data_IF_812601664958
#
_entry.id   IF_812601664958
#
_cell.length_a   1.000
_cell.length_b   1.000
_cell.length_c   1.000
_cell.angle_alpha   90.00
_cell.angle_beta   90.00
_cell.angle_gamma   90.00
#
_symmetry.space_group_name_H-M   'P 1'
#
loop_
_entity.id
_entity.type
_entity.pdbx_description
1 polymer ?
#
# COMPACT_ATOMS: atom_id res chain seq x y z
N UNK A 1 -21.21 -23.39 -3.52
CA UNK A 1 -22.48 -22.20 -3.78
C UNK A 1 -22.07 -21.50 -2.47
N UNK A 2 -22.09 -20.95 -1.51
CA UNK A 2 -21.12 -19.73 -0.98
C UNK A 2 -19.79 -19.34 -1.07
N UNK A 3 -19.35 -19.73 -2.32
CA UNK A 3 -18.11 -19.11 -2.99
C UNK A 3 -18.47 -18.51 -4.17
N UNK A 4 -19.42 -18.92 -5.02
CA UNK A 4 -20.35 -17.65 -6.27
C UNK A 4 -20.46 -16.09 -5.21
N UNK A 5 -21.17 -16.50 -4.00
CA UNK A 5 -21.68 -15.07 -3.27
C UNK A 5 -20.80 -14.15 -2.89
N UNK A 6 -19.39 -14.18 -2.58
CA UNK A 6 -18.42 -13.51 -1.75
C UNK A 6 -18.13 -12.75 -2.96
N UNK A 7 -17.98 -13.25 -4.35
CA UNK A 7 -17.76 -13.06 -5.54
C UNK A 7 -18.45 -11.77 -5.64
N UNK A 8 -19.84 -12.22 -5.64
CA UNK A 8 -21.30 -11.05 -6.18
C UNK A 8 -20.92 -10.00 -4.85
N UNK A 9 -20.42 -10.02 -3.70
CA UNK A 9 -20.65 -8.80 -2.59
C UNK A 9 -19.70 -8.30 -2.70
N UNK A 10 -18.50 -8.39 -3.26
CA UNK A 10 -17.24 -7.82 -3.45
C UNK A 10 -17.57 -6.75 -4.69
N UNK A 11 -18.12 -7.16 -5.25
CA UNK A 11 -18.60 -6.94 -6.50
C UNK A 11 -19.79 -5.65 -6.89
N UNK A 12 -20.88 -6.06 -5.79
CA UNK A 12 -21.71 -4.73 -5.25
C UNK A 12 -21.13 -3.40 -5.23
N UNK A 13 -20.45 -3.79 -3.89
CA UNK A 13 -19.46 -2.94 -3.47
C UNK A 13 -18.80 -1.65 -4.26
N UNK A 14 -18.26 -2.38 -5.41
CA UNK A 14 -17.57 -2.32 -6.20
C UNK A 14 -18.08 -0.72 -7.32
N UNK A 15 -19.37 -1.90 -7.77
CA UNK A 15 -20.14 -1.53 -8.82
C UNK A 15 -20.77 0.42 -8.25
N UNK A 16 -21.02 -0.17 -6.85
CA UNK A 16 -21.72 1.17 -6.12
C UNK A 16 -20.60 2.55 -6.08
N UNK A 17 -19.30 2.42 -6.07
CA UNK A 17 -18.09 3.37 -5.93
C UNK A 17 -17.65 3.39 -7.62
N UNK A 18 -18.71 3.36 -8.49
CA UNK A 18 -18.59 3.86 -10.07
C UNK A 18 -19.90 3.72 -10.35
N UNK A 19 -20.66 3.76 -9.67
CA UNK A 19 -22.61 4.25 -10.35
C UNK A 19 -22.70 5.59 -9.58
N UNK A 20 -23.97 5.86 -9.57
CA UNK A 20 -24.57 7.04 -9.07
C UNK A 20 -25.18 6.02 -7.56
N UNK A 21 -24.83 6.36 -6.58
CA UNK A 21 -25.88 5.33 -5.19
C UNK A 21 -26.60 6.56 -5.17
N UNK A 22 -27.64 5.51 -4.52
CA UNK A 22 -29.33 5.90 -3.58
C UNK A 22 -28.68 7.04 -3.08
N UNK A 23 -29.98 7.94 -2.99
CA UNK A 23 -30.14 9.30 -2.03
C UNK A 23 -29.66 9.37 -0.88
N UNK A 24 -30.57 8.47 0.07
CA UNK A 24 -30.06 8.08 1.42
C UNK A 24 -28.62 7.63 1.63
N UNK A 25 -27.44 6.73 1.23
CA UNK A 25 -26.76 6.52 1.17
C UNK A 25 -25.67 7.67 0.82
N UNK A 26 -25.94 8.48 -0.19
CA UNK A 26 -25.24 9.98 -0.10
C UNK A 26 -25.83 11.13 0.97
N UNK A 27 -26.75 10.80 2.20
CA UNK A 27 -26.98 11.81 2.88
C UNK A 27 -25.81 10.97 4.07
N UNK A 28 -25.41 9.67 4.50
CA UNK A 28 -24.68 9.30 5.02
C UNK A 28 -23.07 9.64 4.96
N UNK A 29 -23.21 9.56 3.67
CA UNK A 29 -21.56 10.02 3.06
C UNK A 29 -21.33 11.62 3.34
N UNK A 30 -22.84 12.05 3.03
CA UNK A 30 -22.19 13.81 3.52
C UNK A 30 -22.04 13.94 5.15
N UNK A 31 -23.05 13.15 6.08
CA UNK A 31 -22.95 13.40 7.35
C UNK A 31 -20.91 12.61 7.63
N UNK A 32 -20.51 11.51 7.37
CA UNK A 32 -19.29 11.40 7.26
C UNK A 32 -18.35 12.07 6.94
N UNK A 33 -18.29 12.27 5.87
CA UNK A 33 -17.44 13.79 5.36
C UNK A 33 -17.49 14.93 6.33
N UNK A 34 -18.72 15.35 6.95
CA UNK A 34 -18.84 16.54 7.71
C UNK A 34 -17.65 15.89 8.84
N UNK A 35 -18.12 14.75 9.67
CA UNK A 35 -16.93 14.32 10.30
C UNK A 35 -15.79 14.25 10.19
N UNK A 36 -15.67 14.28 9.45
CA UNK A 36 -14.10 14.03 8.99
C UNK A 36 -13.61 15.86 8.66
N UNK A 37 -14.29 16.60 8.02
CA UNK A 37 -13.80 18.11 8.22
C UNK A 37 -13.77 18.62 9.65
N UNK A 38 -14.20 18.51 10.37
CA UNK A 38 -14.50 18.63 12.27
C UNK A 38 -13.24 18.12 12.54
N UNK A 39 -13.04 16.43 12.45
CA UNK A 39 -11.87 16.42 12.76
C UNK A 39 -10.37 17.19 11.96
N UNK A 40 -10.52 17.09 11.09
CA UNK A 40 -9.13 17.83 10.06
C UNK A 40 -9.26 19.58 10.76
N UNK A 41 -10.21 19.58 10.90
CA UNK A 41 -10.57 21.28 11.32
C UNK A 41 -9.94 21.43 13.03
N UNK A 42 -10.06 20.79 13.93
CA UNK A 42 -9.30 20.69 15.00
C UNK A 42 -7.73 20.78 14.85
N UNK A 43 -7.49 20.34 13.85
CA UNK A 43 -6.14 20.55 13.71
C UNK A 43 -5.28 21.70 13.01
N UNK A 44 -6.22 21.87 11.86
CA UNK A 44 -6.44 23.46 10.72
C UNK A 44 -6.60 24.55 11.38
N UNK A 45 -7.16 24.21 13.20
CA UNK A 45 -7.56 26.10 13.63
C UNK A 45 -6.07 25.70 15.06
N UNK A 46 -5.24 24.86 15.20
CA UNK A 46 -4.65 24.77 15.73
C UNK A 46 -4.77 24.31 17.42
N UNK A 47 -6.22 23.84 17.54
CA UNK A 47 -6.61 23.31 18.61
C UNK A 47 -5.81 21.57 18.83
N UNK A 48 -5.49 20.80 17.99
CA UNK A 48 -4.42 19.76 18.22
C UNK A 48 -3.03 20.32 17.45
N UNK A 49 -1.91 20.55 18.14
CA UNK A 49 -0.83 20.27 17.50
C UNK A 49 -0.17 18.83 17.12
N UNK A 50 0.49 18.59 15.91
CA UNK A 50 1.00 17.72 15.44
C UNK A 50 2.51 17.51 15.97
N UNK A 51 2.56 16.28 16.53
CA UNK A 51 4.28 16.08 16.75
C UNK A 51 5.30 16.14 16.25
N UNK A 52 6.14 17.09 16.19
CA UNK A 52 7.30 16.95 15.07
C UNK A 52 8.39 15.82 15.77
N UNK A 53 9.28 15.45 14.60
CA UNK A 53 9.76 14.25 14.67
C UNK A 53 11.23 15.40 14.11
N UNK A 54 12.21 14.97 15.07
CA UNK A 54 13.77 16.11 14.31
C UNK A 54 14.22 15.13 13.02
N UNK A 55 14.00 14.50 12.43
CA UNK A 55 13.83 13.65 10.88
C UNK A 55 12.78 13.88 10.36
N UNK A 56 13.03 13.95 8.76
CA UNK A 56 11.87 14.16 7.56
C UNK A 56 11.28 13.17 7.54
N UNK A 57 9.40 13.15 8.26
CA UNK A 57 8.91 12.00 7.92
C UNK A 57 8.06 12.21 6.06
N UNK A 58 8.38 10.75 5.69
CA UNK A 58 7.34 10.81 4.79
C UNK A 58 6.22 10.12 4.76
N UNK A 59 5.14 10.76 4.53
CA UNK A 59 3.72 10.01 4.52
C UNK A 59 3.41 9.57 3.20
N UNK A 60 3.20 8.06 3.51
CA UNK A 60 2.53 7.58 1.67
C UNK A 60 1.27 7.07 2.35
N UNK A 61 -0.10 7.60 1.73
CA UNK A 61 -1.24 8.07 1.70
C UNK A 61 -2.75 7.88 0.30
N UNK A 62 -3.67 7.59 0.73
CA UNK A 62 -4.44 7.75 -0.12
C UNK A 62 -5.73 7.87 0.43
N UNK A 63 -6.68 8.94 -0.40
CA UNK A 63 -8.37 9.00 -0.22
C UNK A 63 -8.76 7.84 -0.47
N UNK A 64 -8.62 6.42 -0.82
CA UNK A 64 -9.50 5.60 -1.39
C UNK A 64 -9.27 4.47 0.01
N UNK A 65 -10.22 3.62 0.18
CA UNK A 65 -10.66 2.63 1.01
C UNK A 65 -9.94 1.33 0.37
N UNK A 66 -8.54 1.12 0.72
CA UNK A 66 -8.20 0.17 0.23
C UNK A 66 -7.52 0.25 -1.36
N UNK A 67 -6.46 -1.20 -1.57
CA UNK A 67 -6.12 -1.13 -2.98
C UNK A 67 -5.12 -0.03 -3.56
N UNK A 68 -5.09 0.74 -3.54
CA UNK A 68 -4.15 1.52 -4.32
C UNK A 68 -2.54 1.56 -4.40
N UNK A 69 -2.26 0.62 -3.90
CA UNK A 69 -0.93 0.26 -3.89
C UNK A 69 0.25 1.23 -2.93
N UNK A 70 -0.30 1.65 -1.81
CA UNK A 70 0.39 2.35 -0.65
C UNK A 70 1.70 1.61 -0.39
N UNK A 71 1.54 0.24 0.20
CA UNK A 71 2.57 -0.50 0.83
C UNK A 71 3.56 -0.93 -0.68
N UNK A 72 3.36 -1.16 -2.12
CA UNK A 72 4.78 -1.45 -2.77
C UNK A 72 5.50 0.01 -2.90
N UNK A 73 4.75 0.93 -3.13
CA UNK A 73 5.22 2.62 -2.60
C UNK A 73 5.54 2.64 -1.60
N UNK A 74 5.57 2.34 -0.51
CA UNK A 74 6.47 2.93 0.88
C UNK A 74 7.47 1.78 0.62
N UNK A 75 7.50 1.06 0.52
CA UNK A 75 8.49 -0.17 0.25
C UNK A 75 9.32 0.93 -1.46
N UNK A 76 9.17 1.35 -2.12
CA UNK A 76 9.81 1.84 -3.48
C UNK A 76 10.52 2.96 -2.47
N UNK A 77 9.71 3.98 -1.99
CA UNK A 77 10.73 4.69 -1.44
C UNK A 77 11.23 4.42 -0.42
N UNK A 78 11.19 3.49 0.88
CA UNK A 78 12.16 3.00 1.51
C UNK A 78 13.58 2.98 0.97
N UNK A 79 13.61 1.68 0.03
CA UNK A 79 14.72 1.27 -1.09
C UNK A 79 15.12 2.28 -1.41
N UNK A 80 14.66 3.56 -1.72
CA UNK A 80 15.36 4.72 -2.59
C UNK A 80 16.20 5.46 -1.35
N UNK A 81 15.52 5.52 -0.51
CA UNK A 81 16.24 5.95 0.61
C UNK A 81 17.66 5.05 1.42
N UNK A 82 17.83 4.15 1.66
CA UNK A 82 18.42 2.95 1.61
C UNK A 82 19.60 3.06 0.54
N UNK A 83 19.04 3.03 -0.27
CA UNK A 83 20.34 2.96 -1.52
C UNK A 83 21.26 4.33 -1.71
N UNK A 84 20.51 5.03 -1.50
CA UNK A 84 21.10 6.62 -1.36
C UNK A 84 21.75 7.03 0.35
N UNK A 85 22.04 5.70 1.07
CA UNK A 85 22.73 5.84 2.08
C UNK A 85 22.19 6.48 3.37
N UNK A 86 20.59 6.77 3.31
CA UNK A 86 19.65 7.38 4.09
C UNK A 86 19.66 5.92 4.99
N UNK A 87 19.86 6.12 6.45
CA UNK A 87 18.86 5.36 7.56
C UNK A 87 17.81 5.59 7.90
N UNK A 88 16.75 4.73 7.29
CA UNK A 88 15.53 4.51 7.27
C UNK A 88 14.76 3.88 8.10
N UNK A 89 13.42 4.13 8.91
CA UNK A 89 12.53 2.92 9.08
C UNK A 89 11.55 3.54 8.78
N UNK A 90 10.38 2.16 8.50
CA UNK A 90 9.45 2.29 8.66
C UNK A 90 8.14 2.11 9.10
N UNK A 91 7.12 3.26 9.51
CA UNK A 91 5.99 3.16 10.58
C UNK A 91 4.78 2.40 9.86
N UNK A 92 4.13 1.19 10.46
CA UNK A 92 2.84 0.95 9.89
C UNK A 92 2.24 0.97 10.95
N UNK A 93 0.20 0.41 10.15
CA UNK A 93 -0.41 0.57 11.27
C UNK A 93 -0.51 -1.14 12.06
N UNK A 94 0.01 -2.22 11.27
CA UNK A 94 0.12 -3.58 11.95
C UNK A 94 -1.58 -4.24 12.13
N UNK A 95 -2.67 -3.35 11.22
CA UNK A 95 -3.83 -3.90 11.77
C UNK A 95 -4.31 -5.49 11.44
N UNK A 96 -5.02 -5.97 12.53
CA UNK A 96 -5.06 -7.16 12.97
C UNK A 96 -4.56 -8.27 13.21
N UNK A 97 -2.84 -7.49 13.83
CA UNK A 97 -2.09 -8.42 14.41
C UNK A 97 -2.08 -7.97 16.35
N UNK A 98 -2.04 -8.89 17.08
CA UNK A 98 -2.33 -8.81 18.78
C UNK A 98 -1.47 -7.81 19.39
N UNK A 99 -0.50 -7.06 18.48
CA UNK A 99 0.35 -6.37 19.33
C UNK A 99 -0.33 -4.60 18.70
N UNK A 100 -1.46 -4.34 18.16
CA UNK A 100 -1.67 -3.49 17.50
C UNK A 100 -1.81 -2.28 18.17
N UNK A 101 -2.12 -2.33 19.48
CA UNK A 101 -2.48 -1.43 20.89
C UNK A 101 -1.02 -1.33 21.86
N UNK A 102 -0.35 -2.63 21.35
CA UNK A 102 0.57 -1.73 22.60
C UNK A 102 1.87 -1.53 21.80
N UNK A 103 2.15 -1.55 20.24
CA UNK A 103 3.34 -1.42 19.63
C UNK A 103 4.44 -2.38 19.52
N UNK A 104 4.77 -2.63 18.55
CA UNK A 104 6.21 -3.36 18.28
C UNK A 104 7.69 -2.87 17.45
N UNK A 105 8.49 -3.22 18.06
CA UNK A 105 9.74 -2.53 17.10
C UNK A 105 10.11 -4.13 16.43
N UNK A 106 10.34 -4.29 14.87
CA UNK A 106 10.74 -5.43 14.20
C UNK A 106 12.18 -4.54 14.24
N UNK A 107 13.13 -5.59 14.67
CA UNK A 107 14.96 -5.20 14.40
C UNK A 107 14.80 -5.76 12.55
N UNK A 108 16.16 -5.13 11.71
CA UNK A 108 16.40 -6.18 10.77
C UNK A 108 16.69 -7.49 11.21
N UNK A 109 16.41 -8.40 9.84
CA UNK A 109 16.30 -9.58 9.58
C UNK A 109 15.32 -10.17 11.36
N UNK A 110 14.73 -9.89 11.76
CA UNK A 110 13.86 -10.36 12.75
C UNK A 110 12.33 -11.10 12.01
N UNK A 111 12.19 -12.42 12.21
CA UNK A 111 11.28 -12.81 11.55
C UNK A 111 9.76 -11.84 12.59
N UNK A 112 8.83 -11.25 11.43
CA UNK A 112 7.28 -10.69 11.93
C UNK A 112 6.51 -11.46 11.65
N UNK A 113 5.86 -12.40 12.76
CA UNK A 113 4.61 -12.94 12.55
C UNK A 113 2.99 -12.29 12.33
N UNK A 114 2.55 -12.56 11.65
CA UNK A 114 1.21 -11.81 10.80
C UNK A 114 0.53 -11.72 12.06
N UNK A 115 0.51 -12.91 12.84
CA UNK A 115 -0.22 -12.68 14.01
C UNK A 115 -0.64 -11.89 14.79
N UNK A 116 0.90 -11.13 15.65
CA UNK A 116 1.17 -10.37 15.83
C UNK A 116 1.37 -9.30 15.37
N UNK A 117 1.88 -8.71 14.26
CA UNK A 117 2.45 -7.39 13.34
C UNK A 117 1.60 -7.42 13.20
N UNK A 118 0.48 -8.00 12.23
CA UNK A 118 -0.61 -7.65 11.08
C UNK A 118 -0.08 -8.04 10.13
N UNK A 119 -0.14 -8.54 8.86
CA UNK A 119 -0.85 -9.25 7.86
C UNK A 119 0.20 -7.81 6.52
N UNK A 120 0.42 -6.65 6.67
CA UNK A 120 0.86 -5.57 5.97
C UNK A 120 2.19 -5.23 6.35
N UNK A 121 2.55 -5.37 8.02
CA UNK A 121 3.60 -5.43 8.65
C UNK A 121 4.45 -6.58 8.31
N UNK A 122 4.22 -7.69 8.19
CA UNK A 122 5.00 -8.80 7.62
C UNK A 122 5.37 -8.89 6.67
N UNK A 123 4.44 -8.67 5.42
CA UNK A 123 4.75 -7.99 4.06
C UNK A 123 5.87 -7.33 3.91
N UNK A 124 5.47 -6.22 4.79
CA UNK A 124 7.17 -4.97 4.64
C UNK A 124 8.43 -5.65 5.17
N UNK A 125 8.08 -6.52 6.13
CA UNK A 125 9.56 -7.20 6.68
C UNK A 125 9.99 -8.44 5.73
N UNK A 126 9.34 -8.94 5.32
CA UNK A 126 9.41 -10.15 4.10
C UNK A 126 10.28 -9.07 2.84
N UNK A 127 9.58 -7.74 2.32
CA UNK A 127 10.12 -7.62 1.58
C UNK A 127 11.49 -6.24 1.37
N UNK A 128 11.69 -6.52 3.01
CA UNK A 128 12.65 -5.00 3.66
C UNK A 128 13.02 -5.56 4.96
N UNK A 129 13.94 -6.64 4.50
CA UNK A 129 14.74 -7.53 5.36
C UNK A 129 15.64 -6.33 6.35
N UNK A 130 15.96 -5.52 5.56
CA UNK A 130 17.47 -4.46 6.35
C UNK A 130 16.96 -3.45 7.04
N UNK A 131 15.72 -3.08 6.63
CA UNK A 131 14.84 -1.81 7.13
C UNK A 131 14.52 -2.59 8.73
N UNK A 132 14.55 -1.11 9.75
CA UNK A 132 13.53 -1.85 11.05
C UNK A 132 12.20 -1.16 10.68
N UNK A 133 11.23 -2.50 11.03
CA UNK A 133 9.58 -1.58 10.95
C UNK A 133 9.06 -1.24 12.45
N UNK A 134 8.30 -0.06 12.78
CA UNK A 134 8.35 0.23 13.81
C UNK A 134 6.00 0.33 13.67
N UNK A 135 5.71 -0.98 14.10
CA UNK A 135 4.06 -1.59 14.27
C UNK A 135 3.09 -0.55 15.28
N UNK A 136 2.10 -0.15 14.89
CA UNK A 136 1.13 0.23 16.02
C UNK A 136 0.39 1.19 15.69
N UNK A 137 -0.84 1.52 16.30
CA UNK A 137 -2.01 2.42 15.98
C UNK A 137 -1.21 3.69 16.11
N UNK A 138 -0.02 3.99 17.49
CA UNK A 138 -0.13 5.18 18.02
C UNK A 138 1.00 5.65 17.36
N UNK A 139 1.68 6.09 16.10
CA UNK A 139 2.13 5.81 14.97
C UNK A 139 3.11 7.07 15.65
N UNK A 140 2.80 8.07 16.66
CA UNK A 140 3.36 9.24 17.07
C UNK A 140 4.27 8.59 18.31
N UNK A 141 3.50 7.58 19.34
CA UNK A 141 4.46 6.96 19.83
C UNK A 141 5.82 5.89 19.38
N UNK A 142 5.16 5.62 18.35
CA UNK A 142 5.78 4.72 17.47
C UNK A 142 7.22 5.10 16.89
N UNK A 143 6.66 6.33 16.16
CA UNK A 143 8.08 7.41 15.86
C UNK A 143 8.95 7.64 16.61
N UNK A 144 8.69 7.85 18.17
CA UNK A 144 9.47 8.12 18.96
C UNK A 144 10.32 7.04 19.83
N UNK A 145 9.67 5.84 19.70
CA UNK A 145 10.14 4.64 19.79
C UNK A 145 11.26 4.48 18.91
N UNK A 146 10.68 4.32 17.86
CA UNK A 146 11.58 3.97 16.62
C UNK A 146 13.08 5.01 16.20
N UNK A 147 12.96 6.89 16.90
CA UNK A 147 13.59 7.39 17.02
C UNK A 147 15.07 6.91 18.29
N UNK A 148 14.29 6.76 19.46
CA UNK A 148 15.14 6.71 20.37
C UNK A 148 16.16 5.04 20.21
N UNK A 149 15.35 4.07 19.32
CA UNK A 149 15.84 2.47 19.10
C UNK A 149 17.07 2.56 17.87
N UNK A 150 16.79 3.03 16.92
CA UNK A 150 17.34 3.13 15.84
C UNK A 150 18.06 4.45 14.94
N UNK A 151 18.24 5.50 15.95
CA UNK A 151 18.40 6.84 15.37
C UNK A 151 18.49 7.11 14.13
N UNK A 152 17.20 6.92 13.26
CA UNK A 152 17.11 6.84 11.76
C UNK A 152 17.09 8.35 11.45
N UNK A 153 17.83 8.51 10.17
CA UNK A 153 17.77 9.74 9.33
C UNK A 153 16.30 10.20 8.35
N UNK A 154 15.54 9.34 8.64
CA UNK A 154 14.05 9.77 8.11
C UNK A 154 13.10 8.38 8.60
N UNK A 155 11.91 8.75 8.92
CA UNK A 155 10.99 7.77 8.39
C UNK A 155 9.92 8.07 7.36
N UNK A 156 9.77 6.81 7.37
CA UNK A 156 8.45 6.61 6.08
C UNK A 156 7.58 5.89 6.46
N UNK A 157 6.33 6.79 6.45
CA UNK A 157 4.71 6.88 7.41
C UNK A 157 3.42 5.74 6.50
N UNK A 158 3.85 4.45 6.34
CA UNK A 158 2.88 3.62 5.71
C UNK A 158 1.22 4.18 6.23
N UNK A 159 0.35 4.29 4.70
CA UNK A 159 -0.68 4.41 5.42
C UNK A 159 -1.10 5.72 5.81
N UNK A 160 0.12 6.55 5.94
CA UNK A 160 -0.37 7.76 6.83
C UNK A 160 -0.96 9.00 6.34
N UNK A 161 -1.95 8.98 5.40
CA UNK A 161 -2.81 10.32 5.16
C UNK A 161 -3.76 10.73 6.25
N UNK A 162 -4.18 10.17 6.78
CA UNK A 162 -5.14 10.49 7.35
C UNK A 162 -4.92 9.93 8.93
N UNK A 163 -3.58 10.00 9.30
CA UNK A 163 -2.82 10.24 10.44
C UNK A 163 -2.46 11.76 10.43
N UNK A 164 -3.32 12.33 11.12
CA UNK A 164 -3.09 13.51 11.47
C UNK A 164 -2.38 14.05 12.86
N UNK A 165 -1.84 13.60 13.37
CA UNK A 165 -1.41 13.96 14.95
C UNK A 165 0.19 13.81 14.55
N UNK A 166 1.06 13.14 13.38
CA UNK A 166 2.61 13.35 13.25
C UNK A 166 2.53 14.32 11.79
N UNK A 167 3.47 14.93 12.22
CA UNK A 167 4.07 15.88 11.45
C UNK A 167 4.88 15.09 9.97
N UNK A 168 4.56 15.76 8.71
CA UNK A 168 5.45 15.24 7.72
C UNK A 168 5.96 16.65 6.90
N UNK A 169 7.33 15.84 6.50
CA UNK A 169 8.01 16.92 5.77
C UNK A 169 7.21 16.90 4.37
N UNK A 170 6.98 15.53 3.52
CA UNK A 170 6.46 15.10 2.34
C UNK A 170 5.51 14.25 2.82
N UNK A 171 4.02 14.96 2.19
CA UNK A 171 2.94 13.91 2.37
C UNK A 171 2.47 13.88 0.94
N UNK A 172 2.40 12.45 0.20
CA UNK A 172 2.27 11.89 -0.50
C UNK A 172 0.75 10.93 -1.19
N UNK A 173 -0.25 11.67 -1.70
CA UNK A 173 -1.35 10.90 -1.54
C UNK A 173 -1.46 10.37 -2.94
N UNK A 174 -2.11 8.65 -2.95
CA UNK A 174 -1.99 7.86 -4.30
C UNK A 174 -3.33 7.98 -4.74
N UNK A 175 -3.48 8.34 -6.14
CA UNK A 175 -4.86 7.71 -6.66
C UNK A 175 -4.63 7.07 -7.95
N UNK A 176 -5.77 6.39 -7.95
CA UNK A 176 -5.81 5.34 -8.86
C UNK A 176 -5.72 6.20 -10.65
N UNK A 177 -5.03 6.22 -11.58
CA UNK A 177 -5.15 6.81 -12.53
C UNK A 177 -6.56 6.78 -13.61
N UNK A 178 -6.94 5.58 -13.26
CA UNK A 178 -8.62 5.01 -14.29
C UNK A 178 -9.43 5.64 -13.71
N UNK A 179 -9.26 6.28 -12.22
CA UNK A 179 -10.23 6.38 -11.56
C UNK A 179 -10.21 7.18 -10.75
N UNK A 180 -9.47 8.65 -10.33
CA UNK A 180 -8.52 9.18 -9.33
C UNK A 180 -9.76 9.30 -8.32
N UNK A 181 -11.07 9.75 -8.19
CA UNK A 181 -11.96 10.12 -7.32
C UNK A 181 -13.04 9.52 -7.36
N UNK A 182 -12.69 7.99 -8.24
CA UNK A 182 -14.12 6.85 -8.54
C UNK A 182 -15.37 8.13 -8.69
N UNK A 183 -17.03 7.53 -7.92
CA UNK A 183 -17.74 8.56 -7.80
C UNK A 183 -17.39 10.30 -7.05
N UNK A 184 -16.50 10.14 -6.39
CA UNK A 184 -16.71 11.39 -5.84
C UNK A 184 -17.41 11.34 -4.18
N UNK A 185 -18.21 10.74 -4.01
CA UNK A 185 -18.63 10.22 -2.36
C UNK A 185 -17.37 9.69 -1.57
N UNK A 186 -17.49 10.25 -0.31
CA UNK A 186 -17.11 9.13 1.04
C UNK A 186 -17.48 8.33 1.22
N UNK A 187 -16.73 7.16 2.13
CA UNK A 187 -17.94 6.31 2.25
C UNK A 187 -18.80 6.47 3.00
N UNK A 188 -19.87 5.63 3.28
CA UNK A 188 -20.46 4.13 2.58
C UNK A 188 -20.40 4.61 0.82
N UNK A 189 -20.75 5.79 0.52
CA UNK A 189 -21.64 5.57 -0.84
C UNK A 189 -20.63 5.72 -1.90
N UNK A 190 -19.24 6.01 -1.48
CA UNK A 190 -18.12 5.80 -2.28
C UNK A 190 -16.67 5.51 -1.82
N UNK A 191 -15.46 5.54 -2.59
CA UNK A 191 -14.57 4.92 -2.24
C UNK A 191 -13.48 5.69 -1.23
N UNK A 192 -14.47 6.94 -0.78
CA UNK A 192 -13.09 7.98 -0.32
C UNK A 192 -13.21 7.83 1.13
N UNK A 193 -12.17 7.53 2.01
CA UNK A 193 -11.97 7.90 3.03
C UNK A 193 -12.15 9.38 4.42
N UNK A 194 -12.42 9.86 3.21
CA UNK A 194 -12.46 11.53 3.29
C UNK A 194 -12.66 12.38 1.90
N UNK A 195 -13.32 13.23 2.38
CA UNK A 195 -13.37 14.58 1.16
C UNK A 195 -12.37 14.93 0.19
N UNK A 196 -12.37 14.91 -1.18
CA UNK A 196 -11.79 15.06 -2.23
C UNK A 196 -10.59 16.56 -1.64
N UNK A 197 -11.25 17.73 -0.52
CA UNK A 197 -10.64 18.89 -0.02
C UNK A 197 -9.33 18.23 0.95
N UNK A 198 -9.24 17.47 1.58
CA UNK A 198 -8.35 16.89 2.10
C UNK A 198 -6.69 17.14 1.15
N UNK A 199 -6.79 16.87 -0.03
CA UNK A 199 -6.06 17.00 -0.99
C UNK A 199 -5.02 18.20 -0.70
N UNK A 200 -5.77 19.05 -0.24
CA UNK A 200 -5.25 20.71 -0.17
C UNK A 200 -3.95 20.29 0.97
N UNK A 201 -3.89 19.93 1.71
CA UNK A 201 -2.85 19.11 3.06
C UNK A 201 -1.86 18.81 2.09
N UNK A 202 -1.69 17.63 1.22
CA UNK A 202 -1.01 17.23 0.66
C UNK A 202 -0.21 18.12 -0.06
N UNK A 203 1.25 17.09 0.14
CA UNK A 203 2.67 17.77 -0.74
C UNK A 203 2.32 17.49 -2.01
N UNK A 204 1.89 16.42 -2.27
CA UNK A 204 2.02 16.17 -3.94
C UNK A 204 0.62 14.95 -4.33
N UNK A 205 0.47 15.24 -5.59
CA UNK A 205 -0.66 13.73 -5.49
C UNK A 205 0.28 12.36 -6.47
N UNK A 206 0.42 11.37 -6.64
CA UNK A 206 0.72 10.24 -7.55
C UNK A 206 0.47 9.33 -7.86
N UNK A 207 0.14 9.48 -9.31
CA UNK A 207 -1.34 8.70 -9.95
C UNK A 207 -0.55 7.55 -10.18
N UNK A 208 -0.82 6.63 -9.64
CA UNK A 208 -0.64 4.87 -9.57
C UNK A 208 -1.18 4.23 -10.73
N UNK A 209 -0.33 3.50 -11.07
CA UNK A 209 -0.98 3.01 -13.03
C UNK A 209 -0.33 1.73 -12.43
N UNK A 210 -1.40 0.62 -12.47
CA UNK A 210 -1.03 -1.00 -12.58
C UNK A 210 -0.45 -1.53 -13.92
N UNK A 211 1.09 -1.78 -14.09
CA UNK A 211 1.02 -2.20 -15.62
C UNK A 211 0.75 -4.27 -15.79
N UNK A 212 0.34 -4.80 -17.09
CA UNK A 212 0.21 -5.57 -17.31
C UNK A 212 1.75 -6.50 -17.82
N UNK A 213 2.40 -5.89 -18.14
CA UNK A 213 3.98 -5.97 -18.54
C UNK A 213 5.00 -6.02 -17.64
N UNK A 214 5.75 -6.89 -17.64
CA UNK A 214 7.10 -7.00 -17.05
C UNK A 214 7.82 -5.98 -17.66
N UNK A 215 8.39 -5.14 -16.70
CA UNK A 215 9.43 -3.74 -16.89
C UNK A 215 10.10 -3.55 -17.62
N UNK A 216 10.41 -3.67 -18.48
CA UNK A 216 11.39 -3.76 -19.15
C UNK A 216 12.43 -2.42 -19.05
N UNK A 217 13.47 -2.09 -19.28
CA UNK A 217 14.00 -0.85 -18.58
C UNK A 217 13.30 0.54 -18.83
N UNK A 218 13.61 1.71 -18.25
CA UNK A 218 13.16 3.24 -19.01
C UNK A 218 13.25 3.05 -19.99
N UNK A 219 12.48 2.98 -21.11
CA UNK A 219 12.51 3.64 -22.37
C UNK A 219 10.95 5.08 -22.04
N UNK A 220 11.55 6.07 -22.52
CA UNK A 220 10.34 7.15 -22.55
C UNK A 220 9.20 6.57 -23.01
N UNK A 221 7.80 5.98 -21.99
CA UNK A 221 6.75 5.17 -22.19
C UNK A 221 6.27 6.45 -23.32
N UNK A 222 5.45 6.17 -24.89
CA UNK A 222 4.59 7.22 -25.25
C UNK A 222 3.52 6.86 -24.40
N UNK A 223 3.07 6.43 -23.18
CA UNK A 223 1.52 6.39 -22.61
C UNK A 223 2.20 7.44 -21.48
N UNK A 224 3.52 8.25 -21.26
CA UNK A 224 3.72 9.41 -20.19
C UNK A 224 2.72 10.65 -20.34
N UNK A 225 2.33 10.70 -21.67
CA UNK A 225 0.79 11.43 -21.96
C UNK A 225 -0.36 11.08 -20.69
N UNK A 226 -0.24 9.70 -20.89
CA UNK A 226 -2.14 9.47 -20.27
C UNK A 226 -1.76 9.56 -19.05
N UNK A 227 -0.70 9.49 -18.26
CA UNK A 227 -0.46 9.75 -16.59
C UNK A 227 -0.65 11.07 -16.51
N UNK A 228 -1.39 12.37 -17.16
CA UNK A 228 -0.91 13.97 -17.18
C UNK A 228 -2.91 13.89 -16.97
N UNK A 229 -2.99 13.52 -18.09
CA UNK A 229 -4.74 13.26 -18.11
C UNK A 229 -5.63 13.02 -17.14
N UNK A 230 -5.30 12.18 -15.69
CA UNK A 230 -5.71 12.42 -14.53
C UNK A 230 -6.24 13.88 -14.20
N UNK A 231 -5.02 14.66 -14.79
CA UNK A 231 -4.82 16.03 -13.82
C UNK A 231 -5.81 16.71 -13.66
N UNK A 232 -6.35 17.20 -14.86
CA UNK A 232 -7.09 18.15 -14.70
C UNK A 232 -8.61 17.81 -14.24
N UNK A 233 -8.82 16.58 -13.88
CA UNK A 233 -10.03 16.00 -13.19
C UNK A 233 -9.80 16.29 -11.61
N UNK A 234 -8.56 16.41 -10.99
CA UNK A 234 -7.91 16.61 -9.71
C UNK A 234 -7.88 17.66 -9.32
N UNK A 235 -7.41 18.70 -10.91
CA UNK A 235 -7.42 20.11 -10.27
C UNK A 235 -9.15 21.42 -10.54
N UNK A 236 -9.63 20.47 -11.10
CA UNK A 236 -11.11 20.99 -11.08
C UNK A 236 -11.71 21.08 -9.81
N UNK A 237 -11.63 19.92 -9.43
CA UNK A 237 -12.15 19.37 -7.67
C UNK A 237 -11.61 20.22 -7.02
N UNK A 238 -10.47 21.09 -7.07
CA UNK A 238 -9.62 21.52 -5.85
C UNK A 238 -9.53 23.31 -5.63
N UNK A 239 -10.49 23.43 -6.91
CA UNK A 239 -10.94 24.50 -7.30
C UNK A 239 -9.84 26.20 -6.89
N UNK A 240 -9.67 25.81 -8.40
CA UNK A 240 -8.75 26.69 -9.17
C UNK A 240 -7.29 27.29 -9.40
N UNK A 241 -6.85 27.32 -7.51
CA UNK A 241 -5.74 28.07 -6.76
C UNK A 241 -4.24 27.88 -6.98
N UNK A 242 -4.71 26.37 -6.29
CA UNK A 242 -3.66 25.32 -6.28
C UNK A 242 -2.87 24.44 -7.00
N UNK A 243 -1.69 24.59 -7.52
CA UNK A 243 -0.95 23.57 -8.51
C UNK A 243 -0.46 22.49 -7.42
N UNK A 244 -0.96 21.48 -7.14
CA UNK A 244 -0.36 20.27 -6.34
C UNK A 244 0.59 19.86 -7.33
N UNK A 245 2.26 19.33 -6.78
CA UNK A 245 3.05 18.50 -7.51
C UNK A 245 2.29 17.39 -7.88
N UNK A 246 2.23 16.89 -8.53
CA UNK A 246 2.19 15.40 -9.27
C UNK A 246 3.13 14.76 -10.00
N UNK A 247 2.96 13.75 -9.44
CA UNK A 247 4.16 12.41 -9.68
C UNK A 247 3.17 10.95 -10.30
N UNK A 248 4.00 9.81 -10.98
CA UNK A 248 3.44 9.20 -11.38
C UNK A 248 4.39 7.55 -10.73
N UNK A 249 3.77 6.61 -10.69
CA UNK A 249 4.35 5.76 -9.75
C UNK A 249 3.20 4.27 -10.72
N UNK A 250 4.33 3.02 -11.36
CA UNK A 250 4.32 1.90 -11.98
C UNK A 250 4.30 0.98 -11.06
N UNK A 251 3.07 0.25 -10.55
CA UNK A 251 3.11 -1.13 -10.03
C UNK A 251 3.11 -2.55 -11.02
N UNK A 252 4.00 -3.46 -10.99
CA UNK A 252 3.64 -4.67 -11.77
C UNK A 252 4.69 -5.70 -11.36
N UNK A 253 3.95 -6.31 -11.50
CA UNK A 253 4.90 -7.75 -11.15
C UNK A 253 6.48 -8.44 -11.62
N UNK A 254 7.19 -8.69 -11.04
CA UNK A 254 8.83 -8.50 -11.29
C UNK A 254 9.60 -10.12 -11.30
N UNK A 255 8.87 -11.00 -10.19
CA UNK A 255 9.26 -11.89 -9.74
C UNK A 255 8.16 -13.30 -9.06
N UNK A 256 8.67 -13.83 -9.00
CA UNK A 256 8.37 -14.95 -7.94
C UNK A 256 8.62 -15.54 -6.45
N UNK A 257 8.07 -15.88 -5.17
CA UNK A 257 9.22 -16.25 -4.38
C UNK A 257 8.62 -17.36 -3.83
N UNK A 258 9.30 -18.68 -3.94
CA UNK A 258 9.09 -19.96 -3.67
C UNK A 258 8.38 -19.92 -1.54
N UNK A 259 7.46 -20.04 -0.98
CA UNK A 259 6.67 -19.87 0.42
C UNK A 259 7.81 -20.66 0.91
N UNK A 260 8.26 -21.88 0.63
CA UNK A 260 8.74 -23.09 1.34
C UNK A 260 10.17 -22.70 1.37
N UNK A 261 11.22 -21.67 0.81
CA UNK A 261 12.40 -21.78 0.42
C UNK A 261 12.74 -19.81 0.88
N UNK A 262 12.01 -19.40 0.46
CA UNK A 262 12.43 -17.86 0.19
C UNK A 262 13.26 -17.67 -1.25
N UNK A 263 13.39 -18.68 -1.69
CA UNK A 263 13.50 -18.40 -3.31
C UNK A 263 12.58 -17.57 -4.36
N UNK A 264 13.83 -16.52 -4.86
CA UNK A 264 13.05 -15.64 -5.96
C UNK A 264 13.31 -16.24 -6.97
N UNK A 265 12.27 -16.78 -8.14
CA UNK A 265 12.33 -16.93 -9.22
C UNK A 265 11.68 -16.34 -10.62
N UNK A 266 12.39 -16.07 -11.28
CA UNK A 266 11.53 -15.54 -12.58
C UNK A 266 10.39 -15.61 -13.36
N UNK A 267 9.88 -14.28 -13.85
CA UNK A 267 8.11 -15.21 -13.79
C UNK A 267 7.87 -16.14 -14.82
N UNK A 268 8.65 -16.12 -15.50
CA UNK A 268 8.23 -17.20 -16.87
C UNK A 268 8.53 -19.18 -16.00
N UNK A 269 8.85 -18.65 -14.67
CA UNK A 269 8.90 -20.39 -13.75
C UNK A 269 7.57 -21.01 -14.13
N UNK A 270 6.90 -20.11 -13.59
CA UNK A 270 5.21 -21.03 -14.10
C UNK A 270 4.35 -21.63 -15.15
N UNK A 271 5.56 -21.07 -16.35
CA UNK A 271 4.74 -20.90 -17.42
C UNK A 271 4.03 -22.53 -17.58
N UNK A 272 3.24 -22.84 -18.59
CA UNK A 272 2.50 -24.34 -18.61
C UNK A 272 2.79 -25.36 -17.87
N UNK A 273 2.65 -24.60 -16.35
CA UNK A 273 2.00 -25.39 -15.42
C UNK A 273 0.43 -24.82 -14.72
N UNK A 274 -0.33 -25.78 -15.06
CA UNK A 274 -1.87 -25.60 -14.20
C UNK A 274 -1.59 -24.93 -12.89
N UNK A 275 -2.23 -23.75 -12.13
CA UNK A 275 -2.00 -22.79 -11.48
C UNK A 275 -3.18 -22.81 -10.96
N UNK A 276 -3.08 -22.73 -9.39
CA UNK A 276 -4.28 -22.50 -8.43
C UNK A 276 -4.15 -21.14 -8.03
N UNK A 277 -5.25 -20.31 -8.62
CA UNK A 277 -4.88 -18.92 -7.55
C UNK A 277 -5.69 -18.94 -6.31
N UNK A 278 -5.11 -18.12 -5.19
CA UNK A 278 -5.70 -18.02 -3.89
C UNK A 278 -5.38 -16.37 -3.99
N UNK A 279 -6.35 -16.04 -2.98
CA UNK A 279 -5.98 -14.45 -3.00
C UNK A 279 -7.21 -13.97 -1.62
N UNK A 280 -7.08 -13.15 -1.02
CA UNK A 280 -8.00 -12.82 0.31
C UNK A 280 -7.19 -11.12 0.26
N UNK A 281 -7.82 -10.31 -0.70
CA UNK A 281 -6.84 -9.22 -0.40
C UNK A 281 -8.22 -8.17 -1.19
N UNK A 282 -8.43 -6.88 -0.71
CA UNK A 282 -9.61 -5.87 -0.64
C UNK A 282 -9.75 -6.03 -2.30
N UNK A 283 -9.45 -6.15 -3.24
CA UNK A 283 -9.28 -6.00 -4.88
C UNK A 283 -8.72 -6.85 -5.51
N UNK A 284 -9.32 -8.52 -5.19
CA UNK A 284 -8.93 -9.17 -6.09
C UNK A 284 -8.32 -9.33 -7.51
N UNK A 285 -9.60 -8.89 -8.25
CA UNK A 285 -9.28 -8.32 -9.45
C UNK A 285 -7.90 -7.70 -10.17
N UNK A 286 -7.25 -7.10 -9.66
CA UNK A 286 -5.76 -6.57 -9.67
C UNK A 286 -5.11 -7.75 -10.11
N UNK A 287 -5.06 -8.82 -8.51
CA UNK A 287 -3.95 -9.72 -8.91
C UNK A 287 -4.53 -10.61 -10.08
N UNK A 288 -5.86 -10.85 -10.22
CA UNK A 288 -6.04 -11.74 -11.77
C UNK A 288 -5.43 -11.48 -12.72
N UNK A 289 -5.96 -10.12 -12.89
CA UNK A 289 -5.37 -8.91 -13.88
C UNK A 289 -3.65 -9.11 -14.18
N UNK A 290 -3.28 -9.35 -13.13
CA UNK A 290 -1.67 -9.25 -13.19
C UNK A 290 -1.24 -11.23 -13.85
N UNK A 291 -1.97 -11.83 -13.07
CA UNK A 291 -1.45 -13.43 -13.77
C UNK A 291 -1.66 -13.47 -15.25
N UNK A 292 -3.48 -12.75 -15.27
CA UNK A 292 -3.74 -13.26 -16.97
C UNK A 292 -2.68 -12.37 -17.81
N UNK A 293 -2.57 -11.04 -17.41
CA UNK A 293 -1.19 -10.65 -18.65
C UNK A 293 -0.02 -11.11 -18.31
N UNK A 294 0.32 -12.18 -17.21
CA UNK A 294 2.07 -13.06 -17.31
C UNK A 294 1.32 -14.26 -18.42
N UNK A 295 0.36 -14.50 -18.98
CA UNK A 295 -0.16 -15.35 -19.46
C UNK A 295 0.00 -17.19 -18.94
N UNK A 296 0.11 -17.21 -17.47
CA UNK A 296 -0.63 -18.48 -16.79
C UNK A 296 -1.62 -19.20 -16.91
N UNK A 297 -1.45 -20.21 -17.05
CA UNK A 297 -2.52 -21.66 -17.09
C UNK A 297 -2.93 -21.63 -15.48
N UNK A 298 -4.86 -21.19 -15.84
CA UNK A 298 -5.37 -21.18 -14.65
C UNK A 298 -6.58 -22.28 -14.54
N UNK A 299 -6.49 -23.15 -13.11
CA UNK A 299 -6.67 -24.39 -12.99
C UNK A 299 -8.02 -24.11 -12.51
N UNK A 300 -7.74 -23.31 -10.98
CA UNK A 300 -8.87 -22.55 -10.35
C UNK A 300 -8.47 -21.69 -9.69
N UNK A 301 -9.62 -21.02 -9.12
CA UNK A 301 -9.34 -19.54 -8.64
C UNK A 301 -10.20 -19.66 -7.46
N UNK A 302 -9.60 -19.06 -5.93
CA UNK A 302 -10.32 -19.34 -4.54
C UNK A 302 -9.75 -17.78 -4.05
N UNK A 303 -11.34 -16.79 -4.05
CA UNK A 303 -11.08 -15.39 -3.47
C UNK A 303 -11.65 -15.30 -2.03
N UNK A 304 -10.94 -14.83 -1.34
CA UNK A 304 -11.47 -14.79 -0.09
C UNK A 304 -11.51 -13.08 0.55
N UNK A 305 -11.95 -12.76 1.86
CA UNK A 305 -12.32 -11.34 2.41
C UNK A 305 -10.78 -11.24 2.47
N UNK A 306 -11.03 -9.71 2.74
CA UNK A 306 -9.50 -8.84 2.70
C UNK A 306 -9.61 -9.23 4.27
N UNK A 307 -8.25 -9.96 4.62
CA UNK A 307 -7.36 -10.05 5.67
C UNK A 307 -8.14 -11.20 6.67
N UNK A 308 -8.34 -12.27 5.59
CA UNK A 308 -9.11 -13.64 5.79
C UNK A 308 -7.98 -14.67 6.27
N UNK A 309 -7.80 -14.63 7.55
CA UNK A 309 -7.35 -16.18 8.18
C UNK A 309 -7.92 -17.52 7.68
N UNK A 310 -6.71 -17.69 7.09
CA UNK A 310 -6.97 -19.50 6.12
C UNK A 310 -7.16 -20.00 7.44
N UNK A 311 -7.94 -21.27 7.21
CA UNK A 311 -8.03 -21.88 8.56
C UNK A 311 -7.93 -23.33 7.76
N UNK A 312 -7.76 -24.21 8.50
CA UNK A 312 -7.07 -25.54 7.98
C UNK A 312 -7.63 -26.51 6.88
N UNK A 313 -9.03 -26.11 6.60
CA UNK A 313 -9.93 -26.40 5.68
C UNK A 313 -9.68 -25.89 4.46
N UNK A 314 -9.34 -24.73 4.81
CA UNK A 314 -8.55 -24.29 3.26
C UNK A 314 -6.91 -24.66 3.05
N UNK A 315 -6.80 -24.63 4.11
CA UNK A 315 -5.30 -25.79 3.26
C UNK A 315 -5.58 -26.51 2.74
N UNK A 316 -6.62 -27.61 2.99
CA UNK A 316 -6.68 -28.82 2.27
C UNK A 316 -7.12 -28.44 0.94
N UNK A 317 -7.71 -27.50 0.94
CA UNK A 317 -7.84 -27.35 -0.87
C UNK A 317 -6.64 -27.12 -1.77
N UNK A 318 -5.11 -26.99 -1.45
CA UNK A 318 -4.18 -26.48 -1.99
C UNK A 318 -3.43 -28.09 -1.59
N UNK A 319 -3.56 -28.85 -1.30
CA UNK A 319 -3.13 -29.89 -1.05
C UNK A 319 -2.66 -30.86 -2.69
N UNK A 320 -1.34 -30.84 -2.86
CA UNK A 320 -0.74 -31.40 -4.29
C UNK A 320 -0.93 -30.84 -5.74
N UNK A 321 -1.23 -28.95 -5.21
CA UNK A 321 -1.32 -28.41 -6.43
C UNK A 321 -0.37 -26.81 -6.41
N UNK A 322 0.12 -26.52 -7.41
CA UNK A 322 0.98 -25.31 -7.59
C UNK A 322 0.21 -24.00 -7.35
N UNK A 323 0.15 -23.25 -6.28
CA UNK A 323 -0.93 -22.60 -6.01
C UNK A 323 0.40 -20.99 -6.57
N UNK A 324 -0.37 -20.15 -6.58
CA UNK A 324 0.01 -18.92 -7.16
C UNK A 324 -1.13 -18.13 -6.08
N UNK A 325 0.11 -16.93 -4.94
CA UNK A 325 -0.87 -16.09 -4.25
C UNK A 325 -0.07 -14.17 -3.91
N UNK A 326 -0.62 -13.88 -3.59
CA UNK A 326 -0.21 -12.62 -3.53
C UNK A 326 0.83 -12.26 -2.15
N UNK A 327 1.75 -11.46 -2.06
CA UNK A 327 2.92 -11.28 -0.93
C UNK A 327 1.94 -10.98 0.36
N UNK A 328 1.02 -10.51 0.20
CA UNK A 328 0.33 -9.89 1.71
C UNK A 328 -0.70 -11.22 1.95
N UNK A 329 -0.74 -12.06 0.99
CA UNK A 329 -1.53 -13.97 1.46
C UNK A 329 -0.36 -14.95 1.66
N UNK A 330 1.14 -14.38 1.11
CA UNK A 330 2.21 -15.31 1.13
C UNK A 330 2.89 -15.97 2.86
N UNK A 331 2.37 -14.59 3.56
CA UNK A 331 3.30 -14.37 5.06
C UNK A 331 2.25 -15.26 5.79
N UNK A 332 0.83 -15.27 5.56
CA UNK A 332 -0.08 -15.86 6.58
C UNK A 332 0.04 -17.45 6.21
N UNK A 333 0.34 -17.88 5.10
CA UNK A 333 0.67 -19.44 4.60
C UNK A 333 1.71 -19.87 4.96
N UNK A 334 3.16 -19.36 4.95
CA UNK A 334 4.18 -19.54 5.00
C UNK A 334 4.37 -19.91 6.44
N UNK A 335 4.83 -21.74 6.40
CA UNK A 335 4.81 -22.44 7.37
C UNK A 335 3.55 -23.38 7.44
N UNK A 336 2.56 -23.36 7.27
CA UNK A 336 1.39 -23.77 7.26
C UNK A 336 0.68 -24.51 5.62
N UNK A 337 1.65 -24.51 4.87
CA UNK A 337 1.56 -25.38 3.51
C UNK A 337 1.22 -26.84 4.08
N UNK A 338 0.12 -27.62 3.20
CA UNK A 338 -0.13 -28.68 3.06
C UNK A 338 1.09 -29.71 2.69
N UNK A 339 1.12 -31.20 2.67
CA UNK A 339 2.13 -31.82 2.10
C UNK A 339 2.07 -31.56 0.44
N UNK A 340 3.06 -32.00 -0.11
CA UNK A 340 3.21 -31.58 -1.54
C UNK A 340 2.25 -30.64 -2.04
N UNK A 341 2.23 -29.46 -1.79
CA UNK A 341 1.63 -27.74 -1.84
C UNK A 341 3.04 -27.55 -2.60
N UNK A 342 3.01 -26.65 -3.57
CA UNK A 342 4.15 -25.87 -4.35
C UNK A 342 3.78 -24.55 -4.61
N UNK A 343 3.80 -23.47 -3.69
CA UNK A 343 3.17 -22.43 -3.10
C UNK A 343 4.20 -21.19 -3.68
N UNK A 344 3.97 -20.46 -4.42
CA UNK A 344 4.55 -19.19 -4.83
C UNK A 344 3.63 -17.68 -4.33
N UNK A 345 4.57 -16.75 -3.61
CA UNK A 345 3.74 -15.11 -3.77
C UNK A 345 4.24 -14.60 -5.09
N UNK A 346 3.57 -13.69 -5.59
CA UNK A 346 3.82 -12.98 -6.34
C UNK A 346 4.17 -11.58 -6.02
N UNK A 347 5.53 -11.73 -6.40
CA UNK A 347 5.96 -10.03 -5.88
C UNK A 347 5.85 -8.92 -7.27
N UNK A 348 5.45 -7.77 -6.68
CA UNK A 348 5.08 -6.85 -7.21
C UNK A 348 6.10 -5.50 -6.75
N UNK A 349 6.50 -5.18 -7.73
CA UNK A 349 7.52 -3.48 -7.71
C UNK A 349 6.86 -2.15 -8.49
N UNK A 350 6.71 -1.38 -7.08
CA UNK A 350 6.48 -0.16 -7.92
C UNK A 350 7.75 0.64 -8.63
N UNK A 351 7.57 1.06 -9.08
CA UNK A 351 8.74 2.35 -9.86
C UNK A 351 7.61 3.51 -9.72
N UNK A 352 8.92 4.47 -9.28
CA UNK A 352 8.54 6.03 -9.28
C UNK A 352 9.39 6.87 -10.35
N UNK A 353 8.41 7.91 -10.42
CA UNK A 353 9.04 8.97 -11.97
C UNK A 353 10.64 9.36 -11.09
N UNK A 354 11.14 9.90 -12.15
CA UNK A 354 12.49 10.52 -11.74
C UNK A 354 11.89 11.78 -10.95
N UNK A 355 10.48 12.75 -11.15
CA UNK A 355 10.84 13.81 -10.40
C UNK A 355 10.52 13.69 -9.10
N UNK A 356 9.71 12.30 -8.89
CA UNK A 356 9.32 12.32 -7.40
C UNK A 356 10.45 11.89 -6.84
N UNK A 357 11.75 10.82 -7.05
CA UNK A 357 12.96 10.19 -6.88
C UNK A 357 13.87 11.47 -6.59
N UNK A 358 13.63 12.49 -7.06
CA UNK A 358 14.62 13.77 -6.98
C UNK A 358 13.92 14.47 -6.03
N UNK A 359 12.67 14.24 -5.98
CA UNK A 359 11.79 15.35 -4.93
C UNK A 359 12.15 14.80 -3.45
N UNK A 360 12.12 13.66 -3.10
CA UNK A 360 11.89 12.58 -1.92
C UNK A 360 13.60 12.84 -1.45
N UNK A 361 14.78 12.82 -2.45
CA UNK A 361 15.98 12.49 -2.20
C UNK A 361 16.71 14.26 -1.96
N UNK A 362 15.95 15.05 -2.07
CA UNK A 362 16.05 16.86 -2.19
C UNK A 362 15.69 17.44 -0.48
N UNK A 363 15.18 16.43 0.14
CA UNK A 363 14.82 16.24 1.41
C UNK A 363 16.03 16.48 2.36
N UNK A 364 17.11 15.29 1.71
CA UNK A 364 18.50 15.01 2.51
C UNK A 364 19.65 15.60 1.94
N UNK A 365 19.60 16.37 0.81
CA UNK A 365 20.63 17.51 -0.07
C UNK A 365 21.09 18.28 0.46
N UNK A 366 20.63 18.73 1.95
CA UNK A 366 21.14 20.17 2.86
C UNK A 366 21.97 19.64 4.15
N UNK A 367 21.78 18.06 4.16
CA UNK A 367 22.58 17.66 5.75
C UNK A 367 24.16 17.06 5.01
N UNK A 368 24.87 18.03 5.44
CA UNK A 368 26.35 17.46 5.23
C UNK A 368 26.75 16.19 6.18
N UNK A 369 26.99 14.88 5.43
CA UNK A 369 27.22 13.93 5.90
C UNK A 369 29.00 14.23 7.13
N UNK A 370 28.88 14.73 8.12
CA UNK A 370 29.83 14.92 8.56
C UNK A 370 29.91 15.62 9.69
N UNK A 371 29.61 15.27 11.15
CA UNK A 371 30.07 15.50 12.17
C UNK A 371 29.36 14.96 13.54
N UNK A 372 29.98 13.73 13.45
CA UNK A 372 29.76 12.67 14.71
C UNK A 372 30.97 12.12 14.95
N UNK A 373 31.97 13.01 15.48
CA UNK A 373 33.11 12.70 16.32
C UNK A 373 32.55 11.34 17.61
N UNK A 374 32.91 10.58 17.33
CA UNK A 374 33.44 9.76 18.29
C UNK A 374 32.37 10.01 20.05
#
# INVERSE_FOLDING_TARGET
MARTKILAESGRLERLWFSSPPVWLRGLARLYALGWRAYAGVYWLGLKQRAQMPVPVIGVGSLWAGGVGKTPITIAIARLLQEAGVRVVVLTHGYGGNRYRAGVLVDPAQHADPAEVGDEAAELRLTLPDIPIAVGKWRVRMAQAAMARWSPDALVLDDGFQHLPLARALDLVLLPVESPLGNGYCLPAGPLREPPDGLKRASGVVGVQWGRDCLPPPQPSPHAGRGLEFLPRVRRRLGGGQTLPTYTATIAPTALMRLTTGERLPLDALRGRPLTLLCGVARPQRFLQSVDGLGYTVAETHTFPDHHAYTPDDMRLLAGKTVLTTLKDAVKLSGRLPDACDAYGLLIEARLDDTLRTRILSLFTGTPAGSRES
#
